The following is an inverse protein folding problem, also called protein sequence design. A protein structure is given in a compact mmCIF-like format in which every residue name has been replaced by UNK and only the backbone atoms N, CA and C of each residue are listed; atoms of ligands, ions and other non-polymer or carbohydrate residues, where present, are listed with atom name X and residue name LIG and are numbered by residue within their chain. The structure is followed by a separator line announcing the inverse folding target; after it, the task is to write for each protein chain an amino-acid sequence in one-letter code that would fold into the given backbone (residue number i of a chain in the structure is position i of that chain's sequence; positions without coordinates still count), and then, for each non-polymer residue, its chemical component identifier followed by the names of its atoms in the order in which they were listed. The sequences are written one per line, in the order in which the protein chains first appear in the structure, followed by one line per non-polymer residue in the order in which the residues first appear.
data_IF_327312814012
#
_entry.id   IF_327312814012
#
_cell.length_a   1.000
_cell.length_b   1.000
_cell.length_c   1.000
_cell.angle_alpha   90.00
_cell.angle_beta   90.00
_cell.angle_gamma   90.00
#
_symmetry.space_group_name_H-M   'P 1'
#
loop_
_entity.id
_entity.type
_entity.pdbx_description
1 polymer ?
#
# COMPACT_ATOMS: atom_id res chain seq x y z
N UNK A 1 35.60 18.77 -5.13
CA UNK A 1 35.05 17.76 -6.44
C UNK A 1 34.28 16.97 -6.07
N UNK A 2 33.15 16.57 -7.36
CA UNK A 2 32.21 16.46 -6.95
C UNK A 2 31.31 15.33 -6.98
N UNK A 3 30.58 15.28 -5.79
CA UNK A 3 30.30 13.92 -4.81
C UNK A 3 29.23 13.34 -6.08
N UNK A 4 28.55 13.74 -6.73
CA UNK A 4 27.63 13.34 -8.11
C UNK A 4 28.17 12.72 -9.19
N UNK A 5 29.57 12.65 -9.38
CA UNK A 5 30.29 12.02 -10.25
C UNK A 5 30.77 10.95 -9.59
N UNK A 6 31.36 10.66 -7.75
CA UNK A 6 30.89 9.47 -7.81
C UNK A 6 30.68 7.88 -7.62
N UNK A 7 28.98 8.75 -7.46
CA UNK A 7 27.46 8.58 -7.31
C UNK A 7 27.32 7.38 -8.79
N UNK A 8 27.15 8.34 -9.80
CA UNK A 8 27.14 7.80 -11.30
C UNK A 8 28.01 6.62 -11.32
N UNK A 9 28.97 6.17 -11.32
CA UNK A 9 30.03 5.63 -11.67
C UNK A 9 29.84 4.07 -10.95
N UNK A 10 29.08 4.37 -9.24
CA UNK A 10 28.93 3.39 -8.58
C UNK A 10 27.78 2.78 -9.01
N UNK A 11 26.71 3.63 -9.69
CA UNK A 11 25.26 3.02 -10.43
C UNK A 11 25.97 2.04 -11.72
N UNK A 12 26.26 2.63 -12.81
CA UNK A 12 26.91 1.77 -14.25
C UNK A 12 27.99 0.87 -13.54
N UNK A 13 28.49 0.63 -13.07
CA UNK A 13 29.26 -0.54 -11.92
C UNK A 13 28.28 -1.80 -11.51
N UNK A 14 27.50 -1.38 -10.96
CA UNK A 14 26.43 -2.25 -10.53
C UNK A 14 25.44 -2.71 -11.76
N UNK A 15 25.24 -1.96 -12.87
CA UNK A 15 24.44 -2.09 -13.74
C UNK A 15 25.33 -3.44 -15.01
N UNK A 16 26.70 -3.02 -14.89
CA UNK A 16 27.56 -3.90 -15.85
C UNK A 16 27.27 -5.17 -14.78
N UNK A 17 27.51 -4.87 -13.74
CA UNK A 17 27.57 -6.39 -13.09
C UNK A 17 26.80 -7.18 -13.74
N UNK A 18 25.26 -6.63 -13.97
CA UNK A 18 23.89 -7.14 -13.69
C UNK A 18 23.80 -7.47 -15.15
N UNK A 19 24.16 -7.05 -16.12
CA UNK A 19 24.70 -7.22 -17.70
C UNK A 19 25.32 -8.17 -17.58
N UNK A 20 27.01 -8.47 -16.93
CA UNK A 20 27.44 -9.15 -17.16
C UNK A 20 27.04 -11.02 -16.86
N UNK A 21 26.69 -10.47 -15.82
CA UNK A 21 25.63 -12.05 -14.58
C UNK A 21 24.68 -12.79 -15.93
N UNK A 22 23.49 -11.79 -16.33
CA UNK A 22 22.81 -12.21 -17.19
C UNK A 22 23.52 -12.94 -19.03
N UNK A 23 24.31 -12.04 -19.53
CA UNK A 23 25.22 -12.92 -20.58
C UNK A 23 25.92 -13.99 -19.89
N UNK A 24 26.64 -14.03 -18.83
CA UNK A 24 26.66 -15.38 -18.35
C UNK A 24 26.18 -16.27 -18.21
N UNK A 25 24.98 -16.28 -17.49
CA UNK A 25 23.57 -17.19 -17.43
C UNK A 25 23.15 -17.55 -18.61
N UNK A 26 23.37 -16.57 -19.66
CA UNK A 26 22.70 -17.12 -21.06
C UNK A 26 23.67 -17.55 -21.85
N UNK A 27 25.36 -17.71 -21.40
CA UNK A 27 26.18 -18.59 -22.33
C UNK A 27 26.16 -19.58 -21.72
N UNK A 28 25.78 -20.14 -20.59
CA UNK A 28 25.82 -20.83 -19.19
C UNK A 28 24.27 -22.32 -20.09
N UNK A 29 23.22 -21.26 -20.23
CA UNK A 29 22.53 -22.10 -21.22
C UNK A 29 22.52 -22.32 -22.16
N UNK A 30 23.08 -21.70 -23.32
CA UNK A 30 22.93 -22.29 -24.80
C UNK A 30 24.51 -23.27 -24.46
N UNK A 31 25.52 -23.40 -23.76
CA UNK A 31 26.10 -24.23 -23.66
C UNK A 31 25.46 -25.41 -23.38
N UNK A 32 24.67 -25.47 -22.20
CA UNK A 32 24.09 -26.89 -21.76
C UNK A 32 22.73 -27.36 -22.04
N UNK A 33 22.42 -26.08 -23.17
CA UNK A 33 20.94 -26.79 -24.06
C UNK A 33 21.06 -27.68 -24.67
N UNK A 34 22.44 -28.15 -24.87
CA UNK A 34 23.20 -29.08 -26.08
C UNK A 34 22.92 -30.69 -25.47
N UNK A 35 22.30 -31.00 -24.87
CA UNK A 35 22.28 -32.80 -24.18
C UNK A 35 21.04 -32.94 -23.22
N UNK A 36 20.49 -32.49 -22.74
CA UNK A 36 19.50 -32.97 -21.89
C UNK A 36 18.06 -32.04 -21.12
N UNK A 37 17.04 -32.63 -21.16
CA UNK A 37 16.08 -31.63 -20.90
C UNK A 37 16.30 -31.46 -19.36
N UNK A 38 16.79 -31.75 -18.47
CA UNK A 38 16.58 -31.55 -17.22
C UNK A 38 17.35 -30.27 -16.88
N UNK A 39 18.19 -29.79 -17.65
CA UNK A 39 18.69 -29.01 -17.45
C UNK A 39 17.94 -27.07 -17.12
N UNK A 40 16.59 -27.22 -17.99
CA UNK A 40 16.29 -25.93 -18.36
C UNK A 40 15.38 -25.45 -16.13
N UNK A 41 15.21 -26.19 -15.63
CA UNK A 41 14.72 -26.05 -14.80
C UNK A 41 15.65 -25.27 -13.41
N UNK A 42 16.88 -26.00 -13.55
CA UNK A 42 17.72 -25.66 -12.47
C UNK A 42 18.58 -24.06 -13.36
N UNK A 43 18.49 -24.02 -14.72
CA UNK A 43 19.43 -22.39 -14.55
C UNK A 43 17.79 -21.72 -14.37
N UNK A 44 17.01 -21.92 -14.74
CA UNK A 44 15.37 -20.99 -14.11
C UNK A 44 15.38 -20.53 -12.82
N UNK A 45 15.82 -21.94 -11.83
CA UNK A 45 16.32 -21.52 -10.94
C UNK A 45 16.98 -20.47 -10.42
N UNK A 46 18.38 -20.85 -10.84
CA UNK A 46 19.40 -19.92 -10.65
C UNK A 46 19.33 -18.69 -11.29
N UNK A 47 18.21 -18.02 -12.05
CA UNK A 47 18.12 -16.64 -12.39
C UNK A 47 17.41 -15.96 -11.55
N UNK A 48 16.58 -16.75 -10.77
CA UNK A 48 15.57 -16.54 -9.90
C UNK A 48 16.21 -16.32 -8.53
N UNK A 49 17.10 -16.76 -8.02
CA UNK A 49 18.22 -17.13 -6.92
C UNK A 49 18.47 -15.28 -7.14
N UNK A 50 19.65 -15.33 -8.33
CA UNK A 50 20.18 -14.31 -8.68
C UNK A 50 19.11 -13.01 -8.54
N UNK A 51 18.38 -13.36 -9.17
CA UNK A 51 17.16 -11.69 -9.59
C UNK A 51 16.65 -11.27 -8.07
N UNK A 52 16.66 -12.35 -7.06
CA UNK A 52 16.42 -12.41 -5.54
C UNK A 52 17.05 -11.61 -4.69
N UNK A 53 18.78 -12.28 -5.20
CA UNK A 53 19.37 -11.26 -4.28
C UNK A 53 20.17 -10.20 -4.96
N UNK A 54 19.69 -10.01 -6.08
CA UNK A 54 19.59 -8.42 -6.48
C UNK A 54 18.85 -7.31 -5.45
N UNK A 55 17.68 -7.76 -5.93
CA UNK A 55 16.66 -7.11 -5.32
C UNK A 55 16.61 -6.63 -3.09
N UNK A 56 17.50 -7.79 -2.69
CA UNK A 56 18.00 -8.02 -1.87
C UNK A 56 19.22 -7.07 -1.29
N UNK A 57 20.03 -6.90 -2.04
CA UNK A 57 21.43 -6.01 -2.26
C UNK A 57 21.23 -4.75 -2.69
N UNK A 58 20.26 -4.30 -3.37
CA UNK A 58 19.60 -3.46 -3.81
C UNK A 58 19.04 -2.62 -2.27
N UNK A 59 17.92 -3.13 -1.98
CA UNK A 59 16.91 -3.06 -0.88
C UNK A 59 18.32 -2.59 0.52
N UNK A 60 19.10 -3.67 0.51
CA UNK A 60 20.45 -3.09 1.52
C UNK A 60 21.29 -1.72 1.41
N UNK A 61 21.64 -1.96 0.40
CA UNK A 61 22.18 -0.37 -0.14
C UNK A 61 21.66 0.99 -0.08
N UNK A 62 20.40 0.75 -0.46
CA UNK A 62 19.26 1.71 -0.08
C UNK A 62 18.81 2.12 1.58
N UNK A 63 19.01 0.79 2.37
CA UNK A 63 19.02 0.99 3.46
C UNK A 63 20.40 1.82 4.44
N UNK A 64 21.35 1.71 4.28
CA UNK A 64 22.51 2.30 4.04
C UNK A 64 22.50 3.34 3.73
N UNK A 65 22.37 3.49 2.58
CA UNK A 65 22.03 5.44 2.02
C UNK A 65 21.17 6.03 2.86
N UNK A 66 20.12 5.28 3.26
CA UNK A 66 19.26 6.15 4.31
C UNK A 66 20.44 6.34 6.12
N UNK A 67 20.74 5.33 6.67
CA UNK A 67 21.65 5.30 7.62
C UNK A 67 22.47 6.27 7.52
N UNK A 68 23.37 6.17 6.24
CA UNK A 68 24.58 7.62 6.31
C UNK A 68 23.79 8.71 5.86
N UNK A 69 22.92 9.22 6.01
CA UNK A 69 22.01 10.30 5.95
C UNK A 69 22.01 10.82 6.94
N UNK A 70 21.69 9.83 8.14
CA UNK A 70 21.74 9.96 9.07
C UNK A 70 22.90 10.27 10.31
N UNK A 71 23.76 9.73 9.92
CA UNK A 71 25.03 9.61 10.51
C UNK A 71 25.51 11.29 10.27
N UNK A 72 25.11 12.35 9.42
CA UNK A 72 25.58 13.65 9.26
C UNK A 72 24.73 14.32 10.33
N UNK A 73 23.86 13.55 11.24
CA UNK A 73 22.55 14.14 12.48
C UNK A 73 23.34 14.09 13.68
N UNK A 74 24.06 13.50 13.80
CA UNK A 74 25.26 13.64 14.70
C UNK A 74 24.36 12.94 16.33
N UNK A 75 23.66 11.63 15.88
CA UNK A 75 22.74 10.40 17.15
C UNK A 75 23.96 9.42 17.68
N UNK A 76 23.85 9.05 18.40
CA UNK A 76 24.47 8.04 19.06
C UNK A 76 24.36 6.66 19.02
N UNK A 77 25.53 5.38 18.75
CA UNK A 77 25.22 4.31 18.19
C UNK A 77 24.27 3.03 18.90
N UNK A 78 23.95 3.45 20.37
CA UNK A 78 23.52 2.53 21.10
C UNK A 78 21.98 2.01 20.76
N UNK A 79 21.25 2.94 19.83
CA UNK A 79 19.75 2.90 19.55
C UNK A 79 20.17 2.54 18.08
N UNK A 80 20.49 1.79 17.52
CA UNK A 80 20.37 1.12 16.83
C UNK A 80 19.87 -0.62 16.30
N UNK A 81 20.04 -1.18 17.50
CA UNK A 81 19.33 -2.45 17.25
C UNK A 81 17.97 -2.55 17.78
N UNK A 82 17.42 -1.49 18.01
CA UNK A 82 16.07 -1.00 18.71
C UNK A 82 15.62 -0.05 17.44
N UNK A 83 16.01 -0.10 16.19
CA UNK A 83 15.08 0.43 15.37
C UNK A 83 15.02 0.45 13.54
N UNK A 84 15.35 -1.37 13.81
CA UNK A 84 14.92 -2.13 12.70
C UNK A 84 13.40 -2.76 13.13
N UNK A 85 12.43 -2.30 12.41
CA UNK A 85 10.88 -1.87 12.19
C UNK A 85 10.86 -3.36 12.32
N UNK A 86 9.93 -3.45 12.97
CA UNK A 86 8.67 -5.05 12.78
C UNK A 86 8.76 -5.41 11.45
N UNK A 87 8.31 -5.28 10.52
CA UNK A 87 8.92 -5.37 9.04
C UNK A 87 10.05 -6.10 8.47
N UNK A 88 11.38 -4.99 9.05
CA UNK A 88 12.86 -5.86 8.55
C UNK A 88 12.95 -7.34 9.13
N UNK A 89 12.22 -6.98 10.51
CA UNK A 89 12.67 -8.22 11.02
C UNK A 89 11.79 -9.33 10.55
N UNK A 90 10.26 -9.47 9.91
CA UNK A 90 10.08 -10.64 9.41
C UNK A 90 10.35 -10.58 7.83
N UNK A 91 10.96 -9.50 7.24
CA UNK A 91 11.34 -10.22 5.88
C UNK A 91 12.93 -10.37 5.88
N UNK A 92 13.45 -10.49 7.41
CA UNK A 92 14.51 -11.18 7.83
C UNK A 92 14.64 -12.40 7.67
N UNK A 93 13.63 -12.48 8.64
CA UNK A 93 12.93 -14.36 9.37
C UNK A 93 12.50 -15.17 7.77
N UNK A 94 11.57 -14.39 7.15
CA UNK A 94 10.87 -14.88 5.98
C UNK A 94 12.19 -15.27 4.94
N UNK A 95 13.16 -14.40 5.06
CA UNK A 95 14.44 -15.01 4.23
C UNK A 95 15.17 -15.51 4.56
N UNK A 96 15.41 -15.82 5.89
CA UNK A 96 16.44 -17.37 6.31
C UNK A 96 15.38 -18.37 6.33
N UNK A 97 13.92 -18.26 6.24
CA UNK A 97 13.50 -19.61 6.18
C UNK A 97 13.55 -20.19 4.61
N UNK A 98 13.21 -19.12 3.94
CA UNK A 98 13.19 -19.95 2.49
C UNK A 98 14.53 -19.85 2.19
N UNK A 99 15.74 -19.88 2.52
CA UNK A 99 17.26 -20.51 2.63
C UNK A 99 16.98 -21.75 2.91
N UNK A 100 16.64 -21.56 4.40
CA UNK A 100 16.75 -23.21 5.02
C UNK A 100 15.84 -24.17 3.94
N UNK A 101 14.56 -23.85 3.72
CA UNK A 101 13.43 -24.57 2.93
C UNK A 101 14.07 -25.26 1.62
N UNK A 102 14.47 -24.19 0.78
CA UNK A 102 15.28 -24.75 -0.25
C UNK A 102 17.04 -25.65 -0.05
N UNK A 103 17.64 -25.57 0.80
CA UNK A 103 18.54 -26.46 1.10
C UNK A 103 18.22 -27.97 1.95
N UNK A 104 16.79 -27.50 2.59
CA UNK A 104 16.47 -29.13 2.75
C UNK A 104 15.49 -30.10 2.03
N UNK A 105 15.03 -29.19 1.07
CA UNK A 105 14.30 -30.18 0.15
C UNK A 105 15.25 -30.23 -1.22
N UNK A 106 16.47 -30.64 -1.26
CA UNK A 106 17.70 -31.14 -2.20
C UNK A 106 18.29 -31.97 -1.66
N UNK A 107 17.88 -32.74 -0.58
CA UNK A 107 18.78 -34.23 0.32
C UNK A 107 17.77 -34.90 0.33
N UNK A 108 16.34 -34.85 0.12
CA UNK A 108 15.26 -35.78 -0.20
C UNK A 108 14.89 -36.68 -1.19
N UNK A 109 15.24 -35.85 -2.68
CA UNK A 109 14.64 -36.41 -3.68
C UNK A 109 15.98 -37.53 -4.20
N UNK A 110 16.59 -37.50 -3.70
CA UNK A 110 17.51 -39.02 -4.28
C UNK A 110 17.12 -40.69 -3.24
N UNK A 111 16.51 -40.64 -3.09
CA UNK A 111 15.71 -42.15 -2.24
C UNK A 111 14.74 -42.35 -3.19
N UNK A 112 14.13 -41.96 -4.16
CA UNK A 112 12.91 -42.73 -4.84
C UNK A 112 12.83 -43.26 -6.04
N UNK A 113 13.76 -42.85 -6.70
CA UNK A 113 14.53 -43.16 -8.42
C UNK A 113 15.17 -44.16 -8.49
N UNK A 114 15.17 -45.45 -7.47
CA UNK A 114 15.92 -46.60 -7.91
C UNK A 114 15.15 -47.93 -7.44
N UNK A 115 14.24 -48.35 -7.98
CA UNK A 115 13.65 -49.77 -8.80
C UNK A 115 12.71 -49.73 -9.57
N UNK A 116 13.25 -49.85 -10.80
CA UNK A 116 12.57 -50.66 -12.39
C UNK A 116 12.79 -52.44 -12.36
N UNK A 117 11.48 -52.96 -11.96
CA UNK A 117 11.80 -54.49 -12.98
C UNK A 117 10.53 -54.81 -13.15
N UNK A 118 9.63 -55.24 -14.41
CA UNK A 118 8.61 -55.76 -14.71
C UNK A 118 8.06 -56.93 -14.89
N UNK A 119 6.38 -57.22 -14.47
CA UNK A 119 6.18 -58.86 -14.65
C UNK A 119 4.69 -58.13 -15.47
N UNK A 120 4.36 -59.66 -16.30
CA UNK A 120 3.48 -59.46 -17.66
C UNK A 120 2.24 -60.02 -17.03
N UNK A 121 1.36 -59.86 -17.69
CA UNK A 121 -0.16 -60.45 -17.74
C UNK A 121 -0.94 -61.34 -16.86
N UNK A 122 -2.12 -61.87 -16.78
CA UNK A 122 -3.31 -62.06 -17.68
C UNK A 122 -4.65 -61.76 -17.37
N UNK A 123 -6.24 -61.83 -17.75
CA UNK A 123 -6.82 -60.92 -18.10
C UNK A 123 -8.32 -61.73 -17.62
N UNK A 124 -9.50 -61.09 -17.17
CA UNK A 124 -11.01 -61.09 -17.28
C UNK A 124 -11.63 -61.66 -15.93
N UNK A 125 -13.28 -61.10 -15.96
CA UNK A 125 -14.46 -60.99 -16.82
C UNK A 125 -15.08 -59.52 -16.66
N UNK A 126 -15.48 -59.09 -17.08
CA UNK A 126 -16.99 -58.15 -17.15
C UNK A 126 -18.21 -59.00 -16.75
N UNK A 127 -18.64 -57.84 -16.35
CA UNK A 127 -20.15 -57.32 -16.74
C UNK A 127 -21.02 -56.32 -16.93
N UNK A 128 -21.99 -56.21 -18.07
CA UNK A 128 -23.12 -54.97 -17.47
C UNK A 128 -23.17 -53.58 -17.42
N UNK A 129 -22.82 -52.84 -18.65
CA UNK A 129 -23.81 -52.24 -19.10
C UNK A 129 -25.46 -51.41 -18.42
N UNK A 130 -24.96 -49.98 -18.01
CA UNK A 130 -26.27 -49.73 -18.46
C UNK A 130 -25.98 -48.35 -18.98
N UNK A 131 -26.26 -48.06 -19.91
CA UNK A 131 -26.36 -46.46 -20.67
C UNK A 131 -27.33 -45.35 -20.36
N UNK A 132 -26.86 -44.36 -19.65
CA UNK A 132 -27.95 -43.33 -19.60
C UNK A 132 -27.93 -42.52 -20.25
N UNK A 133 -29.25 -42.11 -21.56
CA UNK A 133 -29.18 -41.16 -22.47
C UNK A 133 -29.04 -39.65 -21.66
N UNK A 134 -28.10 -39.24 -23.10
CA UNK A 134 -27.55 -37.60 -22.43
C UNK A 134 -29.28 -36.93 -23.09
N UNK A 135 -30.09 -36.30 -21.82
CA UNK A 135 -31.10 -35.07 -22.08
C UNK A 135 -30.64 -34.11 -22.29
N UNK A 136 -30.22 -33.43 -23.53
CA UNK A 136 -29.89 -31.88 -23.79
C UNK A 136 -30.99 -31.32 -23.19
N UNK A 137 -30.66 -30.03 -22.37
CA UNK A 137 -31.22 -28.97 -21.99
C UNK A 137 -31.55 -27.88 -22.84
N UNK A 138 -32.90 -27.51 -23.77
CA UNK A 138 -33.08 -26.87 -24.16
C UNK A 138 -32.85 -25.59 -23.56
N UNK A 139 -31.62 -24.54 -23.90
CA UNK A 139 -31.70 -23.31 -23.02
C UNK A 139 -32.35 -22.38 -23.86
N UNK A 140 -33.49 -22.25 -22.98
CA UNK A 140 -34.45 -20.95 -23.60
C UNK A 140 -33.86 -19.78 -23.40
N UNK A 141 -33.20 -18.72 -24.41
CA UNK A 141 -33.05 -17.52 -24.42
C UNK A 141 -34.03 -16.15 -24.36
N UNK A 142 -34.24 -15.70 -23.01
CA UNK A 142 -35.03 -14.34 -23.24
C UNK A 142 -34.30 -13.42 -23.97
N UNK A 143 -35.19 -12.74 -24.97
CA UNK A 143 -35.23 -11.77 -25.71
C UNK A 143 -35.70 -10.78 -24.86
N UNK A 144 -34.44 -9.72 -24.77
CA UNK A 144 -34.86 -7.88 -24.56
C UNK A 144 -35.91 -7.59 -24.37
N UNK A 145 -35.84 -6.80 -22.79
CA UNK A 145 -36.61 -5.16 -22.85
C UNK A 145 -35.68 -4.36 -21.86
N UNK A 146 -35.01 -3.74 -22.97
CA UNK A 146 -33.91 -2.44 -22.26
C UNK A 146 -35.24 -1.61 -21.96
N UNK A 147 -35.34 -0.84 -20.48
CA UNK A 147 -36.29 0.03 -20.29
C UNK A 147 -35.58 1.32 -20.70
N UNK A 148 -36.39 2.43 -20.99
CA UNK A 148 -36.11 3.76 -21.89
C UNK A 148 -35.54 5.11 -20.99
N UNK A 149 -34.39 5.04 -20.75
CA UNK A 149 -33.74 6.80 -20.59
C UNK A 149 -34.42 7.86 -20.14
N UNK A 150 -34.64 8.16 -19.11
CA UNK A 150 -35.39 9.47 -18.99
C UNK A 150 -33.87 10.51 -19.39
N UNK A 151 -34.33 11.02 -20.54
CA UNK A 151 -33.36 12.56 -20.62
C UNK A 151 -34.77 13.44 -19.52
N UNK A 152 -34.19 14.33 -18.68
CA UNK A 152 -34.74 15.36 -18.30
C UNK A 152 -33.81 16.27 -17.81
N UNK A 153 -33.78 17.22 -18.79
CA UNK A 153 -34.37 18.54 -18.83
C UNK A 153 -33.50 19.24 -17.62
N UNK A 154 -32.66 20.30 -18.12
CA UNK A 154 -32.07 21.33 -16.85
C UNK A 154 -33.41 21.98 -16.85
N UNK A 155 -33.29 22.68 -15.93
CA UNK A 155 -34.46 23.39 -15.07
C UNK A 155 -33.44 24.57 -14.15
N UNK A 156 -32.95 25.82 -14.41
CA UNK A 156 -32.64 26.97 -13.85
C UNK A 156 -33.55 27.16 -12.72
N UNK A 157 -33.38 27.37 -12.04
CA UNK A 157 -33.95 28.03 -10.36
C UNK A 157 -33.03 28.86 -9.71
N UNK A 158 -33.38 30.29 -9.76
CA UNK A 158 -32.17 30.88 -9.02
C UNK A 158 -32.26 31.59 -7.48
N UNK A 159 -31.61 32.27 -6.97
CA UNK A 159 -31.22 32.14 -5.85
C UNK A 159 -32.45 32.75 -4.92
N UNK A 160 -31.82 32.60 -3.71
CA UNK A 160 -31.69 33.63 -3.16
C UNK A 160 -30.39 32.99 -1.90
N UNK A 161 -29.33 34.04 -2.27
CA UNK A 161 -28.24 34.35 -1.19
C UNK A 161 -28.17 34.43 0.17
N UNK A 162 -27.63 34.15 1.16
CA UNK A 162 -27.22 34.42 2.44
C UNK A 162 -25.76 33.93 2.64
N UNK A 163 -24.94 35.05 2.27
CA UNK A 163 -23.63 34.43 2.97
C UNK A 163 -23.47 34.96 4.51
N UNK A 164 -22.77 35.03 4.72
CA UNK A 164 -21.35 34.70 4.78
C UNK A 164 -19.96 33.73 4.35
N UNK A 165 -19.95 33.63 3.43
CA UNK A 165 -18.66 33.35 2.95
C UNK A 165 -17.50 33.54 3.92
N UNK A 166 -17.04 32.80 4.64
CA UNK A 166 -15.64 33.64 5.18
C UNK A 166 -14.97 32.46 4.29
N UNK A 167 -15.21 32.61 3.40
CA UNK A 167 -13.73 32.88 1.97
C UNK A 167 -12.89 33.45 2.09
N UNK A 168 -11.71 33.20 2.73
CA UNK A 168 -10.39 34.13 3.29
C UNK A 168 -10.19 34.37 2.00
N UNK A 169 -9.58 35.89 1.79
CA UNK A 169 -8.74 36.47 0.70
C UNK A 169 -7.74 35.27 0.09
N UNK A 170 -7.65 35.66 -0.78
CA UNK A 170 -6.57 34.90 -1.78
C UNK A 170 -5.23 34.96 -1.46
N UNK A 171 -4.49 33.97 -0.70
CA UNK A 171 -3.17 34.22 -0.27
C UNK A 171 -3.38 34.50 1.29
N UNK A 172 -4.57 34.12 1.94
CA UNK A 172 -4.69 33.97 3.72
C UNK A 172 -4.90 32.24 3.78
N UNK A 173 -5.57 31.89 3.01
CA UNK A 173 -5.23 30.15 2.72
C UNK A 173 -4.54 29.43 2.22
N UNK A 174 -4.49 28.35 2.83
CA UNK A 174 -3.52 27.40 2.04
C UNK A 174 -4.36 25.77 2.18
N UNK A 175 -3.68 25.07 1.60
CA UNK A 175 -4.71 23.71 1.36
C UNK A 175 -3.71 22.39 1.22
N UNK A 176 -4.16 21.67 2.06
CA UNK A 176 -2.75 20.32 2.71
C UNK A 176 -2.88 19.26 1.70
N UNK A 177 -4.13 19.42 0.84
CA UNK A 177 -3.62 18.36 -0.61
C UNK A 177 -3.03 18.96 -1.63
N UNK A 178 -2.42 20.07 -1.39
CA UNK A 178 -1.06 20.67 -2.62
C UNK A 178 0.04 20.50 -2.03
N UNK A 179 0.41 19.96 -0.54
CA UNK A 179 1.30 20.26 0.03
C UNK A 179 1.88 18.63 0.04
N UNK A 180 3.61 18.67 0.36
CA UNK A 180 3.99 17.69 0.36
C UNK A 180 4.24 17.34 2.33
N UNK A 181 3.57 16.00 2.52
CA UNK A 181 3.67 15.36 3.72
C UNK A 181 4.98 15.32 4.15
N UNK A 182 5.40 15.91 5.47
CA UNK A 182 6.43 15.51 6.19
C UNK A 182 6.74 14.49 6.89
N UNK A 183 5.56 13.18 7.45
CA UNK A 183 5.39 12.20 7.87
C UNK A 183 4.05 11.24 7.41
N UNK A 184 4.21 10.42 6.75
CA UNK A 184 2.90 9.72 6.03
C UNK A 184 2.62 9.73 5.01
N UNK A 185 2.08 9.39 4.09
CA UNK A 185 1.71 9.30 2.63
C UNK A 185 0.05 9.40 2.69
N UNK A 186 -0.48 10.43 2.08
CA UNK A 186 -2.02 10.59 1.00
C UNK A 186 -2.11 10.67 -0.54
N UNK A 187 -3.33 10.60 -0.33
CA UNK A 187 -3.74 10.52 -1.84
C UNK A 187 -4.54 11.60 -1.94
N UNK A 188 -3.88 12.62 -2.56
CA UNK A 188 -5.24 13.56 -2.70
C UNK A 188 -5.97 13.59 -4.33
N UNK A 189 -7.40 13.55 -3.80
CA UNK A 189 -8.36 13.14 -4.86
C UNK A 189 -10.00 13.56 -4.12
N UNK A 190 -11.03 14.38 -4.90
CA UNK A 190 -12.08 14.50 -4.22
C UNK A 190 -12.82 13.15 -3.35
N UNK A 191 -13.46 13.80 -2.18
CA UNK A 191 -14.11 13.13 -1.68
C UNK A 191 -15.84 12.93 -1.41
N UNK A 192 -16.18 12.00 -0.91
CA UNK A 192 -17.81 12.43 -0.29
C UNK A 192 -18.08 11.79 0.57
N UNK A 193 -18.62 12.56 1.61
CA UNK A 193 -19.22 12.19 2.98
C UNK A 193 -20.83 12.32 2.72
N UNK A 194 -21.58 11.64 3.49
CA UNK A 194 -22.92 11.46 3.32
C UNK A 194 -23.41 12.52 2.15
N UNK A 195 -23.40 11.56 1.00
CA UNK A 195 -23.57 12.09 -0.29
C UNK A 195 -23.49 13.98 -0.37
N UNK A 196 -22.44 14.48 0.44
CA UNK A 196 -21.85 15.56 0.20
C UNK A 196 -20.59 15.39 -0.74
N UNK A 197 -20.48 15.84 -1.48
CA UNK A 197 -18.94 15.97 -2.01
C UNK A 197 -18.17 17.10 -1.91
N UNK A 198 -16.67 17.04 -1.52
CA UNK A 198 -15.76 17.80 -1.37
C UNK A 198 -14.80 17.69 -2.28
N UNK A 199 -14.71 18.76 -3.10
CA UNK A 199 -13.81 18.72 -4.21
C UNK A 199 -11.99 18.60 -3.95
N UNK A 200 -11.91 18.85 -2.91
CA UNK A 200 -10.33 18.82 -2.44
C UNK A 200 -10.18 17.98 -1.09
N UNK A 201 -9.72 16.85 -1.42
CA UNK A 201 -9.78 15.57 -0.43
C UNK A 201 -8.20 15.20 -0.21
N UNK A 202 -7.98 14.57 0.99
CA UNK A 202 -7.04 14.18 1.10
C UNK A 202 -7.45 12.60 1.71
N UNK A 203 -7.08 10.89 1.33
CA UNK A 203 -7.35 10.47 1.60
C UNK A 203 -6.11 9.24 2.14
N UNK A 204 -5.94 8.92 3.52
CA UNK A 204 -5.03 7.98 4.22
C UNK A 204 -5.96 6.49 4.99
N UNK A 205 -4.83 6.10 5.14
CA UNK A 205 -4.77 4.55 6.02
C UNK A 205 -5.25 4.33 7.52
N UNK A 206 -5.88 4.10 8.04
CA UNK A 206 -5.84 3.96 9.66
C UNK A 206 -5.92 2.94 10.10
N UNK A 207 -5.27 2.60 11.19
CA UNK A 207 -5.19 1.50 11.60
C UNK A 207 -5.13 1.40 13.38
N UNK A 208 -3.79 2.22 13.77
CA UNK A 208 -3.55 2.76 15.18
C UNK A 208 -2.62 3.96 14.66
N UNK A 209 -3.04 4.73 16.55
CA UNK A 209 -2.07 5.70 16.44
C UNK A 209 -0.93 5.92 16.24
N UNK A 210 -0.43 4.18 16.50
CA UNK A 210 1.11 4.41 16.86
C UNK A 210 1.74 4.15 15.61
N UNK A 211 1.19 3.65 14.36
CA UNK A 211 1.27 3.29 12.76
C UNK A 211 1.12 4.20 11.74
N UNK A 212 0.10 4.89 12.13
CA UNK A 212 -0.34 6.24 11.44
C UNK A 212 -0.82 7.37 11.63
N UNK A 213 0.32 8.62 11.20
CA UNK A 213 0.73 9.43 11.64
C UNK A 213 1.11 10.29 10.51
N UNK A 214 0.53 11.47 10.44
CA UNK A 214 0.80 12.81 8.89
C UNK A 214 0.87 14.13 9.38
N UNK A 215 1.85 14.36 8.77
CA UNK A 215 2.64 15.81 9.19
C UNK A 215 2.61 16.73 8.01
N UNK A 216 1.81 17.84 8.62
CA UNK A 216 2.20 18.79 7.40
C UNK A 216 2.98 20.03 8.41
N UNK A 217 3.57 20.72 7.53
CA UNK A 217 4.20 22.50 7.62
C UNK A 217 3.27 23.58 8.01
N UNK A 218 2.64 23.88 9.03
CA UNK A 218 1.46 25.13 9.01
C UNK A 218 2.18 26.16 9.53
N UNK A 219 3.29 26.48 9.98
CA UNK A 219 3.82 27.79 10.50
C UNK A 219 3.11 29.33 9.59
N UNK A 220 2.75 29.71 10.32
CA UNK A 220 2.16 31.11 10.23
C UNK A 220 1.17 31.10 9.74
N UNK A 221 0.31 30.07 10.01
CA UNK A 221 -1.18 29.99 9.73
C UNK A 221 -1.60 30.01 11.76
N UNK A 222 -2.74 30.20 11.41
CA UNK A 222 -3.83 30.32 12.88
C UNK A 222 -4.96 29.35 13.21
N UNK A 223 -5.20 28.88 12.07
CA UNK A 223 -6.41 27.67 12.46
C UNK A 223 -6.55 26.55 11.46
N UNK A 224 -6.60 25.73 11.48
CA UNK A 224 -7.09 24.39 10.89
C UNK A 224 -9.14 24.18 10.41
N UNK A 225 -8.91 23.98 9.33
CA UNK A 225 -10.79 23.74 9.24
C UNK A 225 -10.17 22.47 8.32
N UNK A 226 -11.27 21.53 8.34
CA UNK A 226 -11.39 20.30 7.32
C UNK A 226 -12.85 19.66 8.18
N UNK A 227 -13.36 18.97 6.93
CA UNK A 227 -14.41 18.10 7.74
C UNK A 227 -13.55 16.50 7.28
N UNK A 228 -13.82 15.72 8.96
CA UNK A 228 -13.35 14.36 8.93
C UNK A 228 -14.58 13.33 8.61
N UNK A 229 -14.17 12.26 7.64
CA UNK A 229 -14.77 11.07 7.46
C UNK A 229 -14.35 10.02 6.70
N UNK A 230 -15.43 9.15 6.38
CA UNK A 230 -14.95 8.55 5.83
C UNK A 230 -15.75 7.72 4.59
N UNK A 231 -14.79 8.22 3.26
CA UNK A 231 -15.36 8.27 1.94
C UNK A 231 -16.49 7.29 1.79
N UNK A 232 -17.55 7.69 1.30
CA UNK A 232 -18.73 6.52 0.44
C UNK A 232 -18.41 6.12 -0.01
N UNK A 233 -17.25 5.78 -0.76
CA UNK A 233 -17.03 4.89 -1.95
C UNK A 233 -16.15 3.69 -1.26
N UNK A 234 -15.61 4.04 0.35
CA UNK A 234 -14.72 3.12 0.75
C UNK A 234 -15.08 2.07 1.55
N UNK A 235 -15.39 0.62 0.74
CA UNK A 235 -15.74 -0.67 1.07
C UNK A 235 -15.78 -1.64 2.47
N UNK A 236 -16.15 -1.77 3.19
CA UNK A 236 -16.33 -3.28 4.06
C UNK A 236 -16.48 -1.66 5.15
N UNK A 237 -16.76 -0.80 5.36
CA UNK A 237 -16.64 0.60 6.60
C UNK A 237 -17.95 0.11 7.33
N UNK A 238 -18.75 -0.02 7.31
CA UNK A 238 -19.68 -0.48 8.11
C UNK A 238 -19.21 -0.81 9.51
N UNK A 239 -19.89 -0.34 10.99
CA UNK A 239 -19.43 -0.74 12.11
C UNK A 239 -18.43 -0.15 12.47
N UNK A 240 -17.77 0.58 11.41
CA UNK A 240 -16.20 1.18 12.16
C UNK A 240 -16.47 2.44 12.60
N UNK A 241 -15.62 3.13 13.55
CA UNK A 241 -15.37 3.98 13.99
C UNK A 241 -13.99 4.89 13.87
N UNK A 242 -13.80 5.73 13.24
CA UNK A 242 -12.42 6.23 12.98
C UNK A 242 -11.93 7.57 14.29
N UNK A 243 -11.03 7.23 14.80
CA UNK A 243 -10.55 8.59 15.71
C UNK A 243 -9.17 9.01 15.31
N UNK A 244 -9.65 10.28 14.78
CA UNK A 244 -8.34 11.40 14.76
C UNK A 244 -7.89 12.29 15.88
N UNK A 245 -6.50 12.49 15.98
CA UNK A 245 -5.91 12.96 17.19
C UNK A 245 -4.74 14.00 16.84
N UNK A 246 -4.84 15.06 17.23
CA UNK A 246 -3.96 16.30 16.73
C UNK A 246 -2.92 16.80 17.40
N UNK A 247 -1.92 16.92 17.34
CA UNK A 247 -0.86 17.51 18.04
C UNK A 247 0.01 18.67 17.57
N UNK A 248 0.94 19.10 18.22
CA UNK A 248 1.79 20.35 17.80
C UNK A 248 3.12 19.76 17.48
N UNK A 249 4.46 20.62 17.13
CA UNK A 249 5.65 19.93 16.93
C UNK A 249 6.37 19.40 18.73
N UNK A 250 5.62 19.75 19.60
CA UNK A 250 6.64 19.28 20.92
C UNK A 250 5.46 18.05 21.34
N UNK A 251 4.78 17.27 20.45
CA UNK A 251 3.48 16.34 21.10
C UNK A 251 2.80 16.63 21.55
N UNK A 252 1.89 18.35 21.92
CA UNK A 252 1.04 18.43 22.69
C UNK A 252 -0.08 18.28 22.19
N UNK A 253 -1.42 17.44 22.18
CA UNK A 253 -2.66 17.20 21.67
C UNK A 253 -3.10 18.79 21.57
N UNK A 254 -3.74 18.99 20.19
CA UNK A 254 -4.47 20.65 19.91
C UNK A 254 -6.16 19.70 19.38
N UNK A 255 -6.48 20.25 20.79
CA UNK A 255 -7.77 19.80 21.03
C UNK A 255 -8.36 18.43 21.42
N UNK A 256 -9.39 17.90 21.04
CA UNK A 256 -10.13 16.95 21.34
C UNK A 256 -9.74 15.70 20.60
N UNK A 257 -10.06 14.55 20.63
CA UNK A 257 -10.00 13.59 19.69
C UNK A 257 -11.50 13.72 19.09
N UNK A 258 -11.26 13.31 17.46
CA UNK A 258 -12.77 13.79 16.65
C UNK A 258 -13.44 12.15 16.10
N UNK A 259 -14.10 11.95 16.49
CA UNK A 259 -14.50 10.18 16.29
C UNK A 259 -15.60 10.56 14.81
N UNK A 260 -15.21 9.73 13.84
CA UNK A 260 -16.25 9.55 12.89
C UNK A 260 -17.06 8.33 12.18
N UNK A 261 -17.79 8.31 11.75
CA UNK A 261 -18.12 6.81 11.09
C UNK A 261 -19.22 6.92 9.87
N UNK A 262 -18.89 6.18 9.32
CA UNK A 262 -19.95 6.10 7.46
C UNK A 262 -21.04 6.78 7.61
N UNK A 263 -21.29 7.86 7.01
CA UNK A 263 -22.75 8.63 7.01
C UNK A 263 -22.45 9.71 8.19
N UNK A 264 -21.54 9.91 9.25
CA UNK A 264 -21.53 10.87 9.81
C UNK A 264 -20.15 11.90 9.98
N UNK A 265 -20.29 12.41 8.77
CA UNK A 265 -19.02 13.80 8.99
C UNK A 265 -18.80 14.39 10.42
N UNK A 266 -18.04 14.83 10.80
CA UNK A 266 -17.80 15.97 11.42
C UNK A 266 -16.63 16.52 10.97
N UNK A 267 -17.07 18.25 11.16
CA UNK A 267 -16.15 19.38 11.27
C UNK A 267 -15.08 19.90 12.10
N UNK A 268 -13.81 19.74 12.02
CA UNK A 268 -12.34 19.49 12.66
C UNK A 268 -12.23 20.86 12.56
N UNK A 269 -12.28 22.05 13.55
CA UNK A 269 -11.71 23.02 14.03
C UNK A 269 -10.28 23.17 15.21
N UNK A 270 -9.39 23.83 14.45
CA UNK A 270 -8.05 23.68 15.26
C UNK A 270 -7.57 25.26 15.06
N UNK A 271 -7.35 25.69 16.56
CA UNK A 271 -6.30 26.79 16.68
C UNK A 271 -4.68 26.42 16.19
N UNK A 272 -4.20 26.82 15.48
CA UNK A 272 -2.68 26.81 15.45
C UNK A 272 -1.52 27.92 15.55
N UNK A 273 -2.26 28.46 16.44
CA UNK A 273 -1.66 29.70 17.06
C UNK A 273 -0.07 29.22 17.61
N UNK A 274 0.68 29.89 17.26
CA UNK A 274 2.79 29.42 17.80
C UNK A 274 2.69 27.75 17.06
N UNK A 275 1.76 27.29 16.11
CA UNK A 275 1.59 25.91 15.96
C UNK A 275 2.57 25.90 14.31
N UNK A 276 4.25 25.21 14.22
CA UNK A 276 4.59 25.25 13.35
C UNK A 276 4.87 24.09 12.27
N UNK A 277 4.06 23.21 13.16
CA UNK A 277 3.97 21.82 12.58
C UNK A 277 2.52 20.65 12.94
N UNK A 278 1.90 20.42 12.46
CA UNK A 278 0.52 19.82 12.54
C UNK A 278 0.70 18.64 12.65
N UNK A 279 0.34 17.57 13.57
CA UNK A 279 0.74 16.12 13.31
C UNK A 279 -0.83 15.52 13.89
N UNK A 280 -1.52 15.13 12.80
CA UNK A 280 -2.42 14.07 12.68
C UNK A 280 -1.85 12.75 13.00
N UNK A 281 -3.09 11.67 14.28
CA UNK A 281 -2.75 10.24 14.12
C UNK A 281 -4.15 10.07 13.85
N UNK A 282 -4.35 8.61 13.22
CA UNK A 282 -5.48 7.81 13.53
C UNK A 282 -5.58 6.51 13.55
N UNK A 283 -6.52 6.45 13.91
CA UNK A 283 -7.75 4.84 14.56
C UNK A 283 -8.73 4.46 13.83
N UNK A 284 -8.44 3.12 14.19
CA UNK A 284 -9.64 2.68 13.62
C UNK A 284 -10.06 1.45 14.29
N UNK A 285 -11.49 1.50 15.18
CA UNK A 285 -12.36 0.54 16.00
C UNK A 285 -12.98 0.04 14.95
N UNK A 286 -13.97 -1.21 15.82
CA UNK A 286 -15.17 -1.56 15.84
C UNK A 286 -15.84 -0.98 16.91
N UNK A 287 -17.14 -0.43 16.54
CA UNK A 287 -17.96 0.29 16.94
C UNK A 287 -18.99 -0.54 18.56
N UNK A 288 -19.07 -1.69 18.02
CA UNK A 288 -19.19 -2.84 19.00
C UNK A 288 -18.23 -3.79 20.07
N UNK A 289 -17.36 -3.99 19.06
CA UNK A 289 -16.07 -4.91 20.01
C UNK A 289 -15.25 -3.86 20.57
N UNK A 290 -15.02 -2.86 20.02
CA UNK A 290 -13.56 -2.10 20.26
C UNK A 290 -12.75 -2.80 19.84
N UNK A 291 -12.63 -3.58 19.18
CA UNK A 291 -11.52 -4.28 18.45
C UNK A 291 -10.65 -3.42 17.16
N UNK A 292 -9.06 -3.51 17.55
CA UNK A 292 -8.83 -2.72 16.37
C UNK A 292 -9.08 -3.57 15.06
N UNK A 293 -9.13 -2.08 14.26
CA UNK A 293 -9.67 -2.51 12.70
C UNK A 293 -8.94 -1.55 11.78
N UNK A 294 -8.65 -1.70 10.75
CA UNK A 294 -8.39 -1.07 9.59
C UNK A 294 -9.60 -0.38 8.47
N UNK A 295 -9.19 1.00 8.22
CA UNK A 295 -10.11 1.20 7.31
C UNK A 295 -9.44 2.58 6.41
N UNK A 296 -9.66 3.09 4.98
CA UNK A 296 -9.13 4.40 4.84
C UNK A 296 -10.23 5.91 5.37
N UNK A 297 -9.44 6.71 5.83
CA UNK A 297 -10.41 7.52 5.93
C UNK A 297 -10.47 8.97 5.50
N UNK A 298 -10.46 10.37 5.51
CA UNK A 298 -10.44 11.54 4.63
C UNK A 298 -10.77 12.51 5.37
N UNK A 299 -9.91 13.53 5.03
CA UNK A 299 -10.47 14.88 5.31
C UNK A 299 -10.75 15.61 4.05
N UNK A 300 -12.12 16.21 3.73
CA UNK A 300 -12.55 16.60 3.00
C UNK A 300 -12.41 18.70 3.16
N UNK A 301 -11.93 19.55 2.13
CA UNK A 301 -11.38 20.78 2.03
C UNK A 301 -10.24 21.02 3.57
N UNK A 302 -9.81 19.98 2.94
CA UNK A 302 -8.61 20.59 4.95
C UNK A 302 -7.55 21.69 4.32
N UNK A 303 -7.92 22.93 4.92
CA UNK A 303 -7.14 24.10 4.97
C UNK A 303 -6.86 25.03 5.98
N UNK A 304 -5.89 25.34 5.55
CA UNK A 304 -5.35 26.18 6.91
C UNK A 304 -5.46 28.26 6.82
N UNK A 305 -5.91 28.64 7.68
CA UNK A 305 -5.94 29.92 7.58
C UNK A 305 -5.13 30.33 8.09
N UNK A 306 -4.48 31.95 7.87
CA UNK A 306 -3.75 32.87 8.39
C UNK A 306 -4.64 33.97 8.34
N UNK A 307 -4.29 34.45 10.06
CA UNK A 307 -5.10 36.05 10.93
C UNK A 307 -4.65 37.00 10.01
#
# INVERSE_FOLDING_TARGET
MNAVTKSRNAALFVFLFLVAALIAGVILYLAHSGADRTAVPLVIGCVLVAFVMAIAAVRIVMAFRRSAKMTEAGLPPSRLLHVLDLRQWLILLVGLSFVAVGTGAFTGVRVLSRSGEPVALTPLPVPTVVEPTPVEPTFTEPTFTEPPSPSLTEELSESPSVDPSLDPAPGSTKYLDNEDELEGYTEADAVAFAAKRYPRGITFYCRSASENAYQWNVAGFSQFQAVGGIDDNTENTFGKVVEFEFYDQDGRKLGKPVEVSMGRPKDITLSLAGVTSLRMTCSTRDSKTNEERNTNASLGDPVVILN
#
